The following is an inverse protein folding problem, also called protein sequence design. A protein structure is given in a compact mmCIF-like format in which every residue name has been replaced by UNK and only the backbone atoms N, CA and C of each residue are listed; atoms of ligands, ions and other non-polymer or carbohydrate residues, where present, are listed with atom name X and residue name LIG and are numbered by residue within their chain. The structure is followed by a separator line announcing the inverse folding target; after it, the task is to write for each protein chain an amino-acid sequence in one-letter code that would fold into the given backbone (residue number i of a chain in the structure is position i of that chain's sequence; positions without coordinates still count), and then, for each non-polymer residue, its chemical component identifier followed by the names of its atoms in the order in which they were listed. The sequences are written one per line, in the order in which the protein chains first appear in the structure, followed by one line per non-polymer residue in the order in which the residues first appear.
data_IF_948543152909
#
_entry.id   IF_948543152909
#
_cell.length_a   1.000
_cell.length_b   1.000
_cell.length_c   1.000
_cell.angle_alpha   90.00
_cell.angle_beta   90.00
_cell.angle_gamma   90.00
#
_symmetry.space_group_name_H-M   'P 1'
#
loop_
_entity.id
_entity.type
_entity.pdbx_description
1 polymer ?
#
# COMPACT_ATOMS: atom_id res chain seq x y z
N UNK A 1 24.60 -22.27 -24.29
CA UNK A 1 23.13 -22.29 -23.50
C UNK A 1 22.66 -20.84 -23.28
N UNK A 2 21.77 -20.11 -24.58
CA UNK A 2 21.46 -18.69 -24.18
C UNK A 2 20.46 -18.76 -23.38
N UNK A 3 20.67 -17.83 -21.94
CA UNK A 3 19.13 -17.84 -21.66
C UNK A 3 18.16 -16.58 -22.43
N UNK A 4 17.05 -17.05 -23.41
CA UNK A 4 16.05 -16.34 -23.75
C UNK A 4 15.23 -14.97 -22.72
N UNK A 5 15.80 -14.01 -23.22
CA UNK A 5 15.01 -12.79 -23.04
C UNK A 5 13.73 -12.73 -22.89
N UNK A 6 13.24 -13.13 -21.68
CA UNK A 6 11.90 -13.00 -21.83
C UNK A 6 10.98 -11.81 -21.49
N UNK A 7 10.76 -11.57 -22.99
CA UNK A 7 9.99 -9.81 -23.01
C UNK A 7 8.47 -10.41 -22.64
N UNK A 8 8.22 -9.83 -21.74
CA UNK A 8 6.61 -9.55 -21.30
C UNK A 8 5.91 -8.60 -22.32
N UNK A 9 5.68 -9.44 -23.68
CA UNK A 9 4.93 -9.22 -24.13
C UNK A 9 3.24 -8.72 -23.52
N UNK A 10 2.92 -7.81 -22.91
CA UNK A 10 1.73 -7.54 -22.34
C UNK A 10 1.12 -7.33 -23.89
N UNK A 11 0.43 -7.59 -24.31
CA UNK A 11 -1.04 -7.76 -25.21
C UNK A 11 -1.87 -6.88 -24.70
N UNK A 12 -2.40 -5.41 -25.59
CA UNK A 12 -3.79 -4.94 -25.47
C UNK A 12 -5.02 -5.26 -25.47
N UNK A 13 -5.69 -5.83 -24.83
CA UNK A 13 -6.73 -6.04 -24.74
C UNK A 13 -7.11 -5.67 -23.13
N UNK A 14 -7.60 -4.74 -23.11
CA UNK A 14 -9.60 -3.94 -22.20
C UNK A 14 -10.03 -3.18 -23.15
N UNK A 15 -11.50 -3.74 -23.11
CA UNK A 15 -12.33 -2.65 -23.71
C UNK A 15 -13.02 -2.64 -21.95
N UNK A 16 -13.16 -1.14 -22.79
CA UNK A 16 -13.20 0.11 -21.14
C UNK A 16 -15.00 0.21 -21.48
N UNK A 17 -15.66 -0.23 -20.10
CA UNK A 17 -17.04 0.00 -19.85
C UNK A 17 -16.81 0.54 -18.89
N UNK A 18 -17.03 1.97 -18.35
CA UNK A 18 -16.90 2.35 -17.15
C UNK A 18 -16.00 3.42 -16.87
N UNK A 19 -16.78 4.96 -16.64
CA UNK A 19 -15.41 6.49 -17.16
C UNK A 19 -14.82 6.30 -15.98
N UNK A 20 -13.60 6.26 -16.71
CA UNK A 20 -12.38 7.58 -15.48
C UNK A 20 -11.09 6.64 -16.15
N UNK A 21 -10.23 7.10 -16.64
CA UNK A 21 -8.86 6.76 -17.44
C UNK A 21 -8.65 5.98 -18.53
N UNK A 22 -9.79 6.45 -19.44
CA UNK A 22 -9.27 6.45 -20.43
C UNK A 22 -8.05 6.83 -21.12
N UNK A 23 -7.09 7.75 -20.65
CA UNK A 23 -5.35 7.88 -20.71
C UNK A 23 -4.33 7.12 -21.26
N UNK A 24 -4.58 5.74 -20.40
CA UNK A 24 -3.59 5.41 -20.58
C UNK A 24 -3.52 3.73 -21.66
N UNK A 25 -5.05 3.42 -22.33
CA UNK A 25 -4.98 2.80 -22.87
C UNK A 25 -5.00 2.87 -24.77
N UNK A 26 -4.40 4.52 -24.85
CA UNK A 26 -3.40 4.72 -26.49
C UNK A 26 -2.39 4.69 -26.13
N UNK A 27 -1.55 4.42 -24.73
CA UNK A 27 -0.16 4.34 -24.93
C UNK A 27 0.39 2.42 -25.27
N UNK A 28 0.62 2.67 -26.38
CA UNK A 28 1.50 1.50 -26.67
C UNK A 28 3.02 1.73 -26.40
N UNK A 29 3.34 2.20 -25.86
CA UNK A 29 4.54 2.58 -25.49
C UNK A 29 5.32 1.19 -24.26
N UNK A 30 5.72 0.36 -24.50
CA UNK A 30 6.50 -0.57 -23.80
C UNK A 30 7.16 0.07 -22.44
N UNK A 31 7.51 -0.89 -21.53
CA UNK A 31 7.74 -0.18 -20.19
C UNK A 31 8.80 -0.91 -19.32
N UNK A 32 9.72 -0.91 -18.74
CA UNK A 32 10.18 -1.89 -17.47
C UNK A 32 9.85 -1.43 -16.37
N UNK A 33 9.03 -2.58 -15.81
CA UNK A 33 9.12 -2.48 -14.17
C UNK A 33 10.38 -2.71 -13.38
N UNK A 34 9.72 -2.69 -12.41
CA UNK A 34 10.92 -2.26 -11.20
C UNK A 34 11.31 -4.06 -11.26
N UNK A 35 10.56 -5.04 -11.09
CA UNK A 35 11.08 -6.55 -10.83
C UNK A 35 11.56 -7.06 -12.28
N UNK A 36 11.42 -6.25 -13.50
CA UNK A 36 12.05 -6.65 -14.71
C UNK A 36 13.71 -5.99 -14.73
N UNK A 37 13.87 -5.54 -13.83
CA UNK A 37 14.78 -3.89 -13.80
C UNK A 37 16.07 -4.64 -13.15
N UNK A 38 17.35 -3.86 -13.28
CA UNK A 38 18.42 -4.03 -12.96
C UNK A 38 18.08 -3.54 -11.30
N UNK A 39 17.60 -2.49 -11.33
CA UNK A 39 17.45 -1.55 -9.59
C UNK A 39 16.68 -2.28 -8.98
N UNK A 40 15.83 -3.68 -9.35
CA UNK A 40 15.17 -3.95 -8.69
C UNK A 40 15.94 -3.98 -6.48
N UNK A 41 16.55 -4.11 -6.44
CA UNK A 41 17.08 -4.07 -5.30
C UNK A 41 17.56 -2.63 -4.59
N UNK A 42 16.92 -2.11 -4.96
CA UNK A 42 16.97 -0.56 -4.42
C UNK A 42 15.65 -0.38 -3.97
N UNK A 43 14.47 -1.54 -4.21
CA UNK A 43 12.87 -0.78 -3.64
C UNK A 43 13.13 -2.25 -2.21
N UNK A 44 13.27 -1.54 -0.90
CA UNK A 44 13.00 -2.14 0.33
C UNK A 44 11.68 -2.81 0.05
N UNK A 45 11.37 -4.13 0.71
CA UNK A 45 10.08 -4.56 1.20
C UNK A 45 9.61 -3.90 2.31
N UNK A 46 8.36 -3.32 2.23
CA UNK A 46 7.52 -2.56 2.89
C UNK A 46 7.31 -0.86 2.82
N UNK A 47 8.32 -0.98 1.59
CA UNK A 47 7.82 0.17 0.78
C UNK A 47 7.03 0.46 -0.69
N UNK A 48 6.41 1.41 -0.73
CA UNK A 48 4.84 0.99 -1.98
C UNK A 48 5.38 0.47 -3.41
N UNK A 49 6.61 0.41 -3.88
CA UNK A 49 7.19 0.29 -5.21
C UNK A 49 7.89 -1.32 -4.60
N UNK A 50 8.59 -1.41 -3.46
CA UNK A 50 9.53 -2.70 -2.94
C UNK A 50 8.32 -3.86 -2.69
N UNK A 51 7.34 -3.95 -2.39
CA UNK A 51 5.62 -4.33 -1.86
C UNK A 51 5.16 -4.91 -3.94
N UNK A 52 5.58 -3.80 -4.28
CA UNK A 52 4.59 -4.17 -5.84
C UNK A 52 5.55 -3.63 -6.93
N UNK A 53 6.61 -4.48 -7.07
CA UNK A 53 7.75 -4.19 -7.64
C UNK A 53 6.70 -4.34 -9.36
N UNK A 54 6.35 -5.22 -9.83
CA UNK A 54 5.35 -5.63 -11.13
C UNK A 54 4.45 -4.83 -11.13
N UNK A 55 4.30 -3.81 -10.94
CA UNK A 55 2.78 -3.12 -11.07
C UNK A 55 3.81 -1.51 -11.24
N UNK A 56 5.05 -1.07 -10.48
CA UNK A 56 5.96 0.54 -10.72
C UNK A 56 6.51 0.02 -12.16
N UNK A 57 6.77 1.40 -12.65
CA UNK A 57 7.40 1.73 -13.80
C UNK A 57 8.79 1.81 -13.08
N UNK A 58 9.78 1.24 -13.76
CA UNK A 58 11.50 1.73 -12.96
C UNK A 58 11.78 3.18 -13.18
N UNK A 59 11.72 4.00 -12.72
CA UNK A 59 12.01 5.39 -12.49
C UNK A 59 13.49 5.93 -13.44
N UNK A 60 14.59 4.77 -12.94
CA UNK A 60 16.26 5.01 -13.34
C UNK A 60 16.41 4.12 -14.37
N UNK A 61 15.60 4.05 -15.51
CA UNK A 61 15.65 3.64 -16.58
C UNK A 61 15.53 4.48 -17.71
N UNK A 62 16.42 4.66 -18.33
CA UNK A 62 16.44 5.65 -19.59
C UNK A 62 15.76 5.32 -20.75
N UNK A 63 15.30 3.88 -21.12
CA UNK A 63 14.86 2.81 -21.57
C UNK A 63 12.86 3.35 -21.47
N UNK A 64 12.71 3.71 -20.55
CA UNK A 64 11.35 4.55 -19.88
C UNK A 64 10.89 5.47 -20.28
N UNK A 65 11.90 6.47 -20.76
CA UNK A 65 11.76 7.92 -20.74
C UNK A 65 10.31 8.13 -21.58
N UNK A 66 10.25 7.70 -22.47
CA UNK A 66 8.78 7.81 -23.64
C UNK A 66 7.86 7.52 -22.75
N UNK A 67 7.60 6.64 -21.79
CA UNK A 67 7.00 6.05 -20.83
C UNK A 67 6.65 7.48 -20.03
N UNK A 68 7.28 7.85 -19.13
CA UNK A 68 7.57 8.86 -18.59
C UNK A 68 6.95 10.69 -18.87
N UNK A 69 7.20 10.65 -20.39
CA UNK A 69 6.92 11.84 -21.20
C UNK A 69 5.76 11.73 -21.85
N UNK A 70 5.34 10.47 -21.44
CA UNK A 70 3.48 10.20 -21.91
C UNK A 70 3.07 10.16 -20.73
N UNK A 71 3.54 9.97 -19.68
CA UNK A 71 2.44 10.39 -18.58
C UNK A 71 2.60 11.73 -17.87
N UNK A 72 3.54 12.32 -17.87
CA UNK A 72 3.73 13.65 -17.73
C UNK A 72 2.21 14.44 -18.30
N UNK A 73 2.44 14.19 -20.08
CA UNK A 73 1.18 15.42 -20.26
C UNK A 73 -0.13 14.47 -19.89
N UNK A 74 -0.59 13.59 -19.38
CA UNK A 74 -1.85 13.22 -18.09
C UNK A 74 -1.71 14.06 -17.57
N UNK A 75 -0.47 13.90 -16.67
CA UNK A 75 -0.36 15.04 -15.05
C UNK A 75 -0.79 16.28 -15.39
N UNK A 76 -0.27 16.58 -16.48
CA UNK A 76 0.17 18.12 -16.84
C UNK A 76 -1.91 18.60 -17.10
N UNK A 77 -2.59 17.69 -18.02
CA UNK A 77 -3.87 17.61 -17.88
C UNK A 77 -4.64 17.90 -16.54
N UNK A 78 -4.30 17.15 -16.08
CA UNK A 78 -5.20 16.52 -14.33
C UNK A 78 -4.43 18.04 -13.80
N UNK A 79 -3.45 18.45 -13.63
CA UNK A 79 -3.24 19.48 -13.04
C UNK A 79 -3.72 21.00 -13.52
N UNK A 80 -4.08 20.74 -14.31
CA UNK A 80 -5.10 21.97 -14.84
C UNK A 80 -6.36 21.30 -14.70
N UNK A 81 -7.06 20.56 -15.16
CA UNK A 81 -8.41 20.12 -14.65
C UNK A 81 -8.97 19.55 -13.63
N UNK A 82 -8.11 19.56 -12.78
CA UNK A 82 -8.68 18.43 -11.56
C UNK A 82 -7.39 19.05 -10.29
N UNK A 83 -6.93 20.35 -10.39
CA UNK A 83 -6.28 20.72 -9.62
C UNK A 83 -6.58 20.39 -8.14
N UNK A 84 -7.43 20.42 -7.81
CA UNK A 84 -7.79 19.92 -6.32
C UNK A 84 -7.19 18.47 -5.79
N UNK A 85 -7.07 17.13 -7.04
CA UNK A 85 -7.06 15.61 -6.97
C UNK A 85 -5.37 15.75 -6.57
N UNK A 86 -4.38 16.54 -6.92
CA UNK A 86 -3.06 16.68 -6.96
C UNK A 86 -2.36 16.92 -6.12
N UNK A 87 -1.49 16.19 -5.73
CA UNK A 87 -0.90 16.44 -4.03
C UNK A 87 -0.01 17.60 -4.21
N UNK A 88 0.65 17.99 -3.32
CA UNK A 88 2.22 19.13 -3.33
C UNK A 88 2.87 18.34 -4.12
N UNK A 89 3.60 17.73 -4.02
CA UNK A 89 4.38 16.30 -4.84
C UNK A 89 4.29 16.88 -6.01
N UNK A 90 3.43 16.35 -6.61
CA UNK A 90 2.90 16.47 -8.24
C UNK A 90 2.33 17.63 -8.46
N UNK A 91 2.21 18.70 -7.92
CA UNK A 91 1.80 19.72 -8.23
C UNK A 91 3.40 20.30 -8.79
N UNK A 92 4.30 20.30 -8.69
CA UNK A 92 5.87 20.88 -9.27
C UNK A 92 6.52 19.85 -10.50
N UNK A 93 6.10 19.37 -10.67
CA UNK A 93 6.08 18.28 -11.87
C UNK A 93 6.11 19.43 -13.37
N UNK A 94 6.75 19.44 -14.08
CA UNK A 94 6.83 20.18 -15.23
C UNK A 94 7.46 19.68 -16.43
N UNK A 95 8.15 18.26 -16.05
CA UNK A 95 8.38 17.31 -17.20
C UNK A 95 8.52 16.30 -16.71
N UNK A 96 8.61 14.88 -18.09
CA UNK A 96 8.37 13.67 -17.83
C UNK A 96 9.57 13.15 -17.01
N UNK A 97 11.03 13.25 -17.82
CA UNK A 97 12.23 12.46 -17.67
C UNK A 97 13.74 13.05 -16.92
N UNK A 98 13.97 12.71 -16.70
CA UNK A 98 15.48 13.23 -16.48
C UNK A 98 16.57 12.25 -16.07
N UNK A 99 17.28 11.98 -16.33
CA UNK A 99 18.79 11.24 -16.01
C UNK A 99 19.78 11.46 -15.89
N UNK A 100 20.02 12.25 -14.55
CA UNK A 100 20.73 12.61 -13.47
C UNK A 100 20.74 12.02 -12.13
N UNK A 101 21.40 11.73 -11.36
CA UNK A 101 21.60 11.29 -9.79
C UNK A 101 20.81 12.41 -8.72
N UNK A 102 20.73 14.07 -9.31
CA UNK A 102 20.10 14.43 -8.39
C UNK A 102 18.93 14.47 -8.26
N UNK A 103 18.85 14.70 -6.56
CA UNK A 103 17.22 14.49 -6.21
C UNK A 103 16.66 15.75 -7.24
N UNK A 104 15.16 16.02 -7.43
CA UNK A 104 14.70 16.65 -8.42
C UNK A 104 13.04 16.23 -8.20
N UNK A 105 12.52 17.01 -8.05
CA UNK A 105 10.72 17.63 -7.91
C UNK A 105 10.42 17.81 -9.02
N UNK A 106 11.19 18.39 -10.45
CA UNK A 106 10.17 19.01 -11.45
C UNK A 106 10.18 17.72 -12.41
N UNK A 107 10.50 16.66 -12.17
CA UNK A 107 10.78 15.68 -13.37
C UNK A 107 9.68 14.42 -12.60
N UNK A 108 8.55 14.03 -13.22
CA UNK A 108 7.56 12.64 -13.06
C UNK A 108 8.65 11.49 -12.18
N UNK A 109 9.67 11.11 -13.16
CA UNK A 109 10.12 10.20 -12.82
C UNK A 109 10.97 10.19 -11.38
N UNK A 110 11.03 11.04 -10.91
CA UNK A 110 12.37 11.28 -9.92
C UNK A 110 11.05 11.72 -8.54
N UNK A 111 9.96 12.47 -9.19
CA UNK A 111 9.04 12.37 -8.12
C UNK A 111 8.68 10.86 -7.81
N UNK A 112 7.94 10.28 -8.28
CA UNK A 112 8.23 8.85 -8.82
C UNK A 112 9.49 7.94 -7.61
N UNK A 113 10.53 7.76 -8.02
CA UNK A 113 11.41 7.11 -7.64
C UNK A 113 11.16 7.63 -6.21
N UNK A 114 11.34 8.48 -5.46
CA UNK A 114 10.93 9.06 -4.42
C UNK A 114 9.69 8.75 -3.45
N UNK A 115 8.87 8.60 -4.54
CA UNK A 115 7.26 7.97 -4.04
C UNK A 115 7.05 7.11 -3.30
N UNK A 116 7.78 6.00 -4.25
CA UNK A 116 7.34 4.66 -4.66
C UNK A 116 8.53 3.87 -3.61
N UNK A 117 9.39 4.37 -2.83
CA UNK A 117 10.32 4.17 -2.07
C UNK A 117 9.51 5.22 -1.12
N UNK A 118 8.74 5.35 -0.17
CA UNK A 118 8.06 5.68 0.86
C UNK A 118 7.36 4.31 1.40
N UNK A 119 6.99 4.16 2.68
CA UNK A 119 6.24 3.04 3.26
C UNK A 119 4.45 3.50 2.95
N UNK A 120 4.23 2.47 2.78
CA UNK A 120 2.66 2.56 2.50
C UNK A 120 1.84 3.19 3.48
N UNK A 121 2.37 3.03 5.01
CA UNK A 121 1.45 3.63 5.83
C UNK A 121 1.80 4.96 6.08
N UNK A 122 2.73 5.56 5.68
CA UNK A 122 3.57 7.18 5.29
C UNK A 122 2.63 8.09 4.68
N UNK A 123 1.57 7.23 3.63
CA UNK A 123 0.88 8.21 2.66
C UNK A 123 -0.56 7.71 2.58
N UNK A 124 -1.16 6.70 2.89
CA UNK A 124 -2.19 6.04 2.89
C UNK A 124 -3.26 7.24 3.30
N UNK A 125 -4.41 7.35 2.49
CA UNK A 125 -5.73 8.05 2.57
C UNK A 125 -5.38 9.50 2.06
N UNK A 126 -4.47 9.69 1.64
CA UNK A 126 -3.41 10.62 0.79
C UNK A 126 -4.24 10.87 -0.59
N UNK A 127 -3.79 12.16 -0.73
CA UNK A 127 -4.06 12.62 -2.61
C UNK A 127 -2.81 12.08 -3.35
N UNK A 128 -1.94 12.09 -2.59
CA UNK A 128 -0.57 11.83 -2.56
C UNK A 128 -0.16 9.91 -3.15
N UNK A 129 -0.86 9.50 -2.75
CA UNK A 129 -0.84 7.48 -2.85
C UNK A 129 -1.55 7.30 -4.02
N UNK A 130 -2.99 7.95 -4.30
CA UNK A 130 -3.63 8.32 -5.31
C UNK A 130 -2.85 8.33 -6.50
N UNK A 131 -1.91 9.71 -6.17
CA UNK A 131 -0.99 10.16 -7.50
C UNK A 131 -0.29 9.29 -7.97
N UNK A 132 0.39 8.72 -6.55
CA UNK A 132 1.49 7.31 -7.28
C UNK A 132 1.05 6.27 -7.71
N UNK A 133 -0.19 5.86 -7.71
CA UNK A 133 -1.04 4.52 -8.43
C UNK A 133 -0.99 4.88 -9.73
N UNK A 134 -1.53 6.07 -9.73
CA UNK A 134 -1.96 7.05 -11.05
C UNK A 134 -0.96 7.47 -11.89
N UNK A 135 0.06 7.87 -11.63
CA UNK A 135 0.97 8.17 -12.51
C UNK A 135 2.47 8.13 -12.53
N UNK A 136 2.86 6.44 -11.48
CA UNK A 136 4.29 6.39 -11.19
C UNK A 136 3.83 4.46 -11.83
N UNK A 137 2.25 3.94 -11.64
CA UNK A 137 2.09 2.54 -12.07
C UNK A 137 2.27 1.94 -13.37
N UNK A 138 2.22 0.70 -13.88
CA UNK A 138 1.46 0.07 -15.21
C UNK A 138 -0.11 0.17 -15.18
N UNK A 139 -1.00 0.40 -13.72
CA UNK A 139 -2.19 0.08 -13.50
C UNK A 139 -2.87 1.06 -13.16
N UNK A 140 -3.04 2.53 -13.87
CA UNK A 140 -3.09 3.53 -13.01
C UNK A 140 -5.12 3.33 -12.52
N UNK A 141 -5.61 2.36 -13.34
CA UNK A 141 -6.73 1.91 -12.57
C UNK A 141 -7.11 1.19 -11.18
N UNK A 142 -5.97 1.10 -10.34
CA UNK A 142 -6.04 0.49 -9.52
C UNK A 142 -5.90 1.95 -8.60
N UNK A 143 -5.34 2.85 -8.50
CA UNK A 143 -5.86 3.86 -7.58
C UNK A 143 -7.13 4.29 -7.01
N UNK A 144 -8.20 3.58 -7.59
CA UNK A 144 -9.75 3.96 -7.17
C UNK A 144 -9.41 2.51 -6.02
N UNK A 145 -8.91 1.32 -6.29
CA UNK A 145 -8.40 0.40 -5.19
C UNK A 145 -7.64 0.72 -4.06
N UNK A 146 -6.06 1.22 -4.53
CA UNK A 146 -5.03 0.94 -3.78
C UNK A 146 -5.10 2.50 -3.21
N UNK A 147 -5.44 3.33 -3.97
CA UNK A 147 -5.39 5.12 -3.33
C UNK A 147 -6.43 5.54 -2.17
N UNK A 148 -7.41 4.63 -1.94
CA UNK A 148 -8.05 4.33 -0.63
C UNK A 148 -8.60 3.22 0.18
N UNK A 149 -7.88 3.83 1.24
CA UNK A 149 -8.72 2.70 2.32
C UNK A 149 -10.23 3.16 2.22
N UNK A 150 -10.91 2.04 2.37
CA UNK A 150 -12.45 2.17 2.88
C UNK A 150 -12.45 2.87 3.94
N UNK A 151 -13.72 3.54 4.36
CA UNK A 151 -14.58 3.37 5.91
C UNK A 151 -14.43 2.97 6.58
N UNK A 152 -14.09 2.61 7.91
CA UNK A 152 -14.37 1.69 8.74
C UNK A 152 -14.87 2.26 10.27
N UNK A 153 -15.51 1.24 10.88
CA UNK A 153 -16.62 1.83 12.26
C UNK A 153 -15.40 1.26 13.36
N UNK A 154 -15.25 1.98 14.22
CA UNK A 154 -14.15 1.95 14.93
C UNK A 154 -14.56 1.31 16.12
N UNK A 155 -14.01 0.56 17.14
CA UNK A 155 -14.61 0.01 18.44
C UNK A 155 -15.54 1.03 19.42
N UNK A 156 -15.16 2.22 19.57
CA UNK A 156 -15.89 3.15 19.61
C UNK A 156 -17.39 3.26 19.66
N UNK A 157 -17.99 2.60 18.19
CA UNK A 157 -19.22 2.55 18.09
C UNK A 157 -19.96 1.14 18.77
N UNK A 158 -19.28 0.60 19.29
CA UNK A 158 -19.50 -0.64 20.06
C UNK A 158 -19.11 -1.07 21.22
N UNK A 159 -20.47 -1.72 22.09
CA UNK A 159 -20.54 -2.24 22.83
C UNK A 159 -20.19 -3.63 23.08
N UNK A 160 -18.65 -3.83 23.33
CA UNK A 160 -18.08 -5.60 23.05
C UNK A 160 -18.17 -5.50 24.37
N UNK A 161 -18.65 -6.75 25.20
CA UNK A 161 -18.61 -6.83 26.70
C UNK A 161 -17.38 -7.73 26.85
N UNK A 162 -17.14 -8.03 25.75
CA UNK A 162 -15.77 -9.21 26.15
C UNK A 162 -14.46 -8.09 26.06
N UNK A 163 -14.26 -6.78 26.14
CA UNK A 163 -13.17 -5.80 26.22
C UNK A 163 -13.35 -5.39 27.52
N UNK A 164 -12.77 -5.69 28.36
CA UNK A 164 -12.53 -4.91 29.58
C UNK A 164 -11.57 -3.68 29.73
N UNK A 165 -11.57 -3.38 31.02
CA UNK A 165 -10.11 -1.65 30.76
C UNK A 165 -9.15 -2.58 30.92
N UNK A 166 -8.53 -3.62 31.17
CA UNK A 166 -7.34 -4.33 30.85
C UNK A 166 -7.02 -4.80 29.59
N UNK A 167 -7.65 -4.60 28.85
CA UNK A 167 -7.80 -5.29 27.12
C UNK A 167 -7.09 -4.21 26.58
N UNK A 168 -6.35 -4.19 25.25
CA UNK A 168 -5.62 -3.46 24.87
C UNK A 168 -6.75 -2.48 23.69
N UNK A 169 -8.15 -3.22 23.65
CA UNK A 169 -8.99 -2.66 22.87
C UNK A 169 -9.90 -1.55 23.64
N UNK A 170 -10.15 -1.50 25.32
CA UNK A 170 -10.60 -0.95 26.07
C UNK A 170 -9.70 0.86 25.89
N UNK A 171 -8.65 0.59 25.68
CA UNK A 171 -7.60 2.03 25.77
C UNK A 171 -7.46 2.40 23.93
N UNK A 172 -7.51 1.87 23.49
CA UNK A 172 -7.68 2.21 22.02
C UNK A 172 -8.91 2.13 21.26
N UNK A 173 -10.07 2.40 21.61
CA UNK A 173 -11.55 2.24 21.18
C UNK A 173 -11.83 3.11 19.91
N UNK A 174 -11.31 4.34 19.86
CA UNK A 174 -11.23 5.14 18.68
C UNK A 174 -9.81 4.72 17.29
N UNK A 175 -9.53 4.06 17.67
CA UNK A 175 -8.60 3.73 16.82
C UNK A 175 -8.68 2.40 16.02
N UNK A 176 -8.93 1.44 16.91
CA UNK A 176 -8.74 0.24 16.33
C UNK A 176 -9.90 -0.65 15.93
N UNK A 177 -10.40 -1.17 14.57
CA UNK A 177 -10.64 -1.36 13.68
C UNK A 177 -12.42 -2.59 14.29
N UNK A 178 -13.81 -2.01 14.45
CA UNK A 178 -14.02 -3.24 14.76
C UNK A 178 -14.55 -4.31 14.11
N UNK A 179 -14.81 -5.56 14.60
CA UNK A 179 -14.90 -7.06 14.01
C UNK A 179 -16.80 -7.11 13.45
N UNK A 180 -16.99 -6.14 12.48
CA UNK A 180 -18.69 -5.91 12.38
C UNK A 180 -18.66 -6.57 10.93
N UNK A 181 -19.66 -6.87 10.53
CA UNK A 181 -19.54 -7.18 9.03
C UNK A 181 -20.11 -5.47 8.13
N UNK A 182 -19.93 -4.37 8.68
CA UNK A 182 -19.74 -3.11 7.91
C UNK A 182 -18.74 -3.12 7.59
N UNK A 183 -17.72 -3.66 7.95
CA UNK A 183 -15.77 -3.08 7.84
C UNK A 183 -15.83 -4.66 6.60
N UNK A 184 -16.22 -5.13 6.77
CA UNK A 184 -16.04 -6.25 5.69
C UNK A 184 -15.00 -6.20 4.56
N UNK A 185 -15.65 -4.93 3.80
CA UNK A 185 -14.63 -4.36 2.83
C UNK A 185 -13.74 -3.86 2.72
N UNK A 186 -13.23 -3.06 4.59
CA UNK A 186 -12.31 -2.73 5.03
C UNK A 186 -11.37 -3.54 5.63
N UNK A 187 -11.81 -4.78 6.23
CA UNK A 187 -10.93 -5.96 6.50
C UNK A 187 -10.39 -6.80 5.10
N UNK A 188 -10.96 -6.87 4.12
CA UNK A 188 -10.44 -7.37 2.71
C UNK A 188 -9.42 -6.66 2.17
N UNK A 189 -9.91 -5.09 2.27
CA UNK A 189 -9.11 -4.36 1.67
C UNK A 189 -7.95 -4.36 2.69
N UNK A 190 -7.46 -4.49 3.42
CA UNK A 190 -5.89 -4.07 4.67
C UNK A 190 -5.51 -5.54 3.92
N UNK A 191 -6.25 -6.46 4.18
CA UNK A 191 -5.65 -7.59 3.59
C UNK A 191 -4.59 -7.81 2.30
N UNK A 192 -5.43 -7.12 1.24
CA UNK A 192 -5.26 -7.81 -0.32
C UNK A 192 -4.05 -6.66 0.00
N UNK A 193 -4.04 -5.41 0.71
CA UNK A 193 -2.80 -4.12 0.31
C UNK A 193 -2.22 -4.20 1.04
N UNK A 194 -2.32 -4.63 2.29
CA UNK A 194 -1.49 -3.92 3.24
C UNK A 194 -0.47 -5.41 4.05
N UNK A 195 -1.33 -6.46 4.28
CA UNK A 195 -0.51 -7.68 4.59
C UNK A 195 -0.30 -8.91 3.66
N UNK A 196 -1.27 -8.71 2.56
CA UNK A 196 -0.95 -9.96 1.72
C UNK A 196 0.76 -9.86 0.77
N UNK A 197 0.82 -8.64 0.43
CA UNK A 197 2.24 -8.46 -0.18
C UNK A 197 3.42 -8.78 0.52
N UNK A 198 3.00 -8.32 1.84
CA UNK A 198 4.70 -8.65 3.10
C UNK A 198 4.38 -10.15 2.78
N UNK A 199 2.93 -10.87 3.02
CA UNK A 199 3.26 -12.43 2.78
C UNK A 199 3.90 -12.95 1.90
N UNK A 200 3.42 -12.27 0.46
CA UNK A 200 4.51 -12.85 -0.71
C UNK A 200 5.17 -12.37 -1.33
N UNK A 201 6.14 -11.26 -0.61
CA UNK A 201 7.25 -10.60 -0.70
C UNK A 201 8.44 -11.77 -0.58
N UNK A 202 9.14 -12.46 -2.15
CA UNK A 202 10.03 -13.16 -2.19
C UNK A 202 11.52 -13.36 -1.57
N UNK A 203 10.93 -13.81 0.18
CA UNK A 203 13.01 -14.25 0.56
C UNK A 203 13.13 -13.69 1.87
N UNK A 204 12.29 -12.64 2.70
CA UNK A 204 12.77 -12.17 3.78
C UNK A 204 11.64 -11.70 4.43
N UNK A 205 9.99 -11.65 4.55
CA UNK A 205 9.03 -11.36 5.44
C UNK A 205 8.69 -12.23 6.39
N UNK A 206 8.87 -13.68 6.34
CA UNK A 206 8.98 -14.68 7.56
C UNK A 206 9.01 -14.07 8.84
N UNK A 207 10.13 -12.99 8.68
CA UNK A 207 10.83 -12.56 10.01
C UNK A 207 10.45 -11.00 10.27
N UNK A 208 9.33 -10.71 9.44
CA UNK A 208 8.72 -9.10 9.32
C UNK A 208 7.21 -9.12 10.01
N UNK A 209 6.61 -10.56 10.54
CA UNK A 209 5.46 -10.76 11.07
C UNK A 209 5.55 -11.18 12.17
N UNK A 210 4.52 -10.87 13.06
CA UNK A 210 4.41 -11.59 14.50
C UNK A 210 4.28 -13.39 13.91
N UNK A 211 3.73 -14.29 14.82
CA UNK A 211 3.42 -15.47 14.54
C UNK A 211 1.95 -15.41 14.00
N UNK A 212 0.96 -14.67 15.08
CA UNK A 212 -0.60 -14.29 14.76
C UNK A 212 -0.86 -13.72 13.61
N UNK A 213 0.30 -13.05 12.53
CA UNK A 213 -0.71 -12.39 11.61
C UNK A 213 0.29 -13.12 10.13
N UNK A 214 1.32 -13.83 10.50
CA UNK A 214 1.60 -14.54 9.70
C UNK A 214 0.74 -15.52 8.90
N UNK A 215 0.18 -16.35 10.07
CA UNK A 215 -1.34 -17.18 9.71
C UNK A 215 -2.04 -16.87 9.18
N UNK A 216 -2.73 -15.19 9.26
CA UNK A 216 -3.56 -14.69 8.00
C UNK A 216 -4.14 -14.78 6.79
N UNK A 217 -4.97 -16.08 6.48
CA UNK A 217 -5.03 -16.43 5.33
C UNK A 217 -6.51 -15.20 4.62
N UNK A 218 -7.02 -14.37 4.84
CA UNK A 218 -7.92 -13.93 4.45
C UNK A 218 -8.60 -12.40 5.46
N UNK A 219 -9.10 -11.74 4.15
CA UNK A 219 -9.49 -10.27 5.61
C UNK A 219 -10.41 -10.47 6.60
N UNK A 220 -11.62 -10.78 5.77
CA UNK A 220 -12.57 -10.99 6.93
C UNK A 220 -12.95 -12.44 6.70
N UNK A 221 -13.78 -12.81 7.23
CA UNK A 221 -14.72 -14.04 7.90
C UNK A 221 -15.44 -13.52 9.24
N UNK A 222 -16.83 -14.71 8.87
CA UNK A 222 -18.10 -14.62 9.79
C UNK A 222 -17.78 -16.10 9.96
N UNK A 223 -17.52 -16.79 9.78
CA UNK A 223 -17.54 -18.35 10.38
C UNK A 223 -16.56 -18.41 11.44
N UNK A 224 -16.07 -19.42 12.12
CA UNK A 224 -15.17 -19.84 13.43
C UNK A 224 -13.82 -19.90 12.80
N UNK A 225 -13.54 -19.70 11.09
CA UNK A 225 -12.06 -19.55 11.31
C UNK A 225 -11.06 -18.44 11.82
N UNK A 226 -10.45 -18.99 12.79
CA UNK A 226 -9.55 -18.11 13.17
C UNK A 226 -8.39 -16.78 12.74
N UNK A 227 -8.26 -17.30 11.15
CA UNK A 227 -7.25 -17.18 10.64
C UNK A 227 -7.79 -15.99 9.38
N UNK A 228 -8.47 -14.90 10.04
CA UNK A 228 -9.03 -13.86 9.38
C UNK A 228 -8.84 -12.65 10.25
N UNK A 229 -8.46 -12.29 9.45
CA UNK A 229 -7.38 -10.72 9.72
C UNK A 229 -8.35 -10.16 10.67
N UNK A 230 -9.92 -9.99 10.37
CA UNK A 230 -10.47 -9.71 11.30
C UNK A 230 -10.92 -10.21 12.49
N UNK A 231 -10.82 -11.47 12.85
CA UNK A 231 -10.82 -11.95 14.18
C UNK A 231 -8.98 -12.29 14.61
N UNK A 232 -8.06 -12.27 13.91
CA UNK A 232 -6.67 -12.44 14.34
C UNK A 232 -6.64 -10.71 15.24
N UNK A 233 -7.15 -9.83 14.31
CA UNK A 233 -7.44 -8.37 15.08
C UNK A 233 -8.03 -8.65 16.62
N UNK A 234 -8.95 -8.88 16.53
CA UNK A 234 -9.96 -9.26 17.39
C UNK A 234 -9.67 -9.51 18.47
N UNK A 235 -9.17 -11.11 18.23
CA UNK A 235 -8.50 -11.68 19.47
C UNK A 235 -7.49 -10.95 20.21
N UNK A 236 -6.42 -10.35 19.16
CA UNK A 236 -5.41 -9.28 20.12
C UNK A 236 -6.26 -8.16 20.68
N UNK A 237 -7.28 -7.47 20.32
CA UNK A 237 -7.76 -6.30 21.29
C UNK A 237 -8.62 -7.21 22.25
N UNK A 238 -9.05 -8.38 22.56
CA UNK A 238 -8.66 -9.01 23.89
C UNK A 238 -7.47 -9.14 25.18
N UNK A 239 -6.27 -9.31 24.01
CA UNK A 239 -5.25 -8.99 25.04
C UNK A 239 -5.02 -7.87 25.75
N UNK A 240 -4.42 -8.56 26.88
CA UNK A 240 -3.59 -7.39 28.14
C UNK A 240 -2.88 -6.36 27.53
N UNK A 241 -3.05 -5.41 27.99
CA UNK A 241 -1.50 -4.20 27.42
C UNK A 241 -0.04 -5.05 27.81
N UNK A 242 -0.16 -5.69 28.94
CA UNK A 242 1.03 -6.54 28.70
C UNK A 242 1.55 -7.39 27.93
N UNK A 243 0.66 -7.64 26.99
CA UNK A 243 1.17 -8.60 26.03
C UNK A 243 1.89 -7.53 24.75
N UNK A 244 1.65 -6.39 25.00
CA UNK A 244 2.71 -5.89 24.15
C UNK A 244 3.62 -4.63 24.01
N UNK A 245 4.15 -4.58 23.49
CA UNK A 245 4.95 -3.34 24.06
C UNK A 245 5.69 -2.59 22.79
N UNK A 246 6.23 -1.00 23.40
CA UNK A 246 6.18 -0.05 22.47
C UNK A 246 8.03 0.17 22.27
N UNK A 247 8.73 -0.78 22.98
CA UNK A 247 10.19 -0.52 22.24
C UNK A 247 11.01 -2.43 22.01
N UNK A 248 11.65 -2.68 21.48
CA UNK A 248 12.24 -3.88 20.98
C UNK A 248 12.93 -4.60 22.18
N UNK A 249 12.45 -3.88 23.40
CA UNK A 249 13.08 -5.52 24.83
C UNK A 249 12.55 -6.98 24.76
N UNK A 250 11.38 -6.59 24.22
CA UNK A 250 10.83 -7.84 23.90
C UNK A 250 10.51 -8.26 22.07
N UNK A 251 11.11 -8.88 21.38
CA UNK A 251 11.34 -8.39 19.91
C UNK A 251 9.44 -8.85 19.32
N UNK A 252 9.15 -10.30 19.78
CA UNK A 252 7.78 -10.54 19.83
C UNK A 252 6.66 -9.60 19.76
N UNK A 253 6.71 -9.43 21.85
CA UNK A 253 5.34 -8.40 21.68
C UNK A 253 5.57 -7.02 20.99
N UNK A 254 6.91 -6.63 20.54
CA UNK A 254 7.01 -5.13 19.59
C UNK A 254 6.45 -5.64 18.44
N UNK A 255 6.97 -6.57 18.00
CA UNK A 255 6.74 -6.90 16.16
C UNK A 255 5.20 -7.24 16.35
N UNK A 256 4.06 -7.46 17.36
CA UNK A 256 2.74 -7.99 17.55
C UNK A 256 2.15 -6.59 17.39
N UNK A 257 2.85 -5.42 18.08
CA UNK A 257 2.51 -3.84 18.71
C UNK A 257 2.24 -3.57 17.80
N UNK A 258 3.09 -3.31 16.67
CA UNK A 258 3.30 -3.13 14.88
C UNK A 258 2.92 -3.81 14.27
N UNK A 259 2.01 -5.33 13.93
CA UNK A 259 1.00 -5.67 13.47
C UNK A 259 -0.26 -5.06 13.61
N UNK A 260 -0.71 -5.11 14.97
CA UNK A 260 -1.65 -4.25 15.42
C UNK A 260 -1.73 -2.99 14.72
N UNK A 261 -0.78 -2.29 15.15
CA UNK A 261 -0.99 -0.65 13.96
C UNK A 261 -0.91 -0.66 13.08
N UNK A 262 -0.07 -1.27 12.43
CA UNK A 262 -0.52 -1.84 10.63
C UNK A 262 -1.84 -2.27 10.15
N UNK A 263 -2.24 -3.48 10.92
CA UNK A 263 -3.24 -3.82 10.03
C UNK A 263 -4.52 -3.80 10.67
N UNK A 264 -4.59 -3.35 12.22
CA UNK A 264 -6.36 -3.38 12.92
C UNK A 264 -6.48 -2.05 13.46
N UNK A 265 -5.45 -0.70 12.96
CA UNK A 265 -5.92 0.28 13.07
C UNK A 265 -6.49 1.08 12.00
N UNK A 266 -8.17 1.84 11.50
CA UNK A 266 -8.15 2.88 10.61
C UNK A 266 -6.92 4.04 10.35
N UNK A 267 -6.91 3.85 9.27
CA UNK A 267 -5.55 4.49 8.27
C UNK A 267 -4.10 4.37 8.47
N UNK A 268 -4.11 3.19 9.42
CA UNK A 268 -2.97 1.98 9.78
C UNK A 268 -1.90 3.17 10.71
N UNK A 269 -0.80 2.59 10.85
CA UNK A 269 0.33 3.23 12.29
C UNK A 269 0.06 3.94 13.54
N UNK A 270 -1.41 3.60 13.73
CA UNK A 270 -1.81 4.52 15.34
C UNK A 270 -1.20 4.50 16.40
N UNK A 271 -0.56 5.19 16.69
CA UNK A 271 -0.05 4.73 18.08
C UNK A 271 -1.40 4.18 19.13
N UNK A 272 -0.56 3.25 20.13
CA UNK A 272 -1.71 2.53 20.96
C UNK A 272 -1.48 2.92 22.14
N UNK A 273 -2.27 3.18 23.47
CA UNK A 273 -1.94 3.52 24.79
C UNK A 273 -1.27 2.02 25.41
N UNK A 274 -0.55 1.69 25.83
CA UNK A 274 -0.11 0.23 26.04
C UNK A 274 -0.01 1.03 28.03
N UNK A 275 -0.42 1.77 28.27
CA UNK A 275 -0.66 2.24 29.92
C UNK A 275 -1.74 2.23 30.18
#
# INVERSE_FOLDING_TARGET
MDPVKGAAALGAGAVVVGGGYMGYSYLSISCTTIDQSKNSSSYNVGTIGGDNKGLFVDPLLDENKKWWDSVFEVLKNDQTKKADEISSEFKLVDKGFKNDNLADTQHLNKVCETAIKKNTSDVINSKYLKNIWTYCSVRPDLAKEKGNEPLAETLAKRNNSDITDSHLGSKNKDKLVANDAVNENWWKWVFENRLNPLKTANGQSGNQLSSAFSSVTEGYNTASSNNALNKVCEDNYKKGVSDFSSTNSDANKYQLTQDVKRFCTVGGNKDLSLS
#
